data_IF_007043188060
#
_entry.id   IF_007043188060
#
_cell.length_a   1.000
_cell.length_b   1.000
_cell.length_c   1.000
_cell.angle_alpha   90.00
_cell.angle_beta   90.00
_cell.angle_gamma   90.00
#
_symmetry.space_group_name_H-M   'P 1'
#
loop_
_entity.id
_entity.type
_entity.pdbx_description
1 polymer ?
#
# COMPACT_ATOMS: atom_id res chain seq x y z
N UNK A 1 24.06 20.07 -47.86
CA UNK A 1 22.15 20.24 -48.04
C UNK A 1 21.75 19.40 -47.27
N UNK A 2 21.16 19.70 -45.97
CA UNK A 2 20.31 18.70 -44.84
C UNK A 2 19.61 17.67 -45.10
N UNK A 3 20.07 16.08 -44.79
CA UNK A 3 19.28 14.99 -45.26
C UNK A 3 17.49 15.22 -44.81
N UNK A 4 16.79 14.43 -45.21
CA UNK A 4 15.38 14.25 -44.44
C UNK A 4 15.54 13.96 -43.39
N UNK A 5 16.13 13.37 -42.65
CA UNK A 5 16.62 12.54 -41.75
C UNK A 5 16.95 13.34 -40.48
N UNK A 6 17.87 14.69 -40.52
CA UNK A 6 18.27 15.36 -39.85
C UNK A 6 16.74 16.63 -39.84
N UNK A 7 15.90 16.96 -40.85
CA UNK A 7 14.34 17.49 -40.68
C UNK A 7 13.85 16.60 -39.53
N UNK A 8 13.26 15.33 -39.76
CA UNK A 8 12.61 14.46 -39.03
C UNK A 8 12.98 14.42 -37.57
N UNK A 9 14.81 14.66 -37.37
CA UNK A 9 14.89 14.53 -36.07
C UNK A 9 15.13 15.46 -35.07
N UNK A 10 15.13 16.76 -36.25
CA UNK A 10 14.76 18.34 -35.12
C UNK A 10 13.10 18.56 -35.16
N UNK A 11 12.47 18.24 -35.51
CA UNK A 11 11.33 17.81 -35.31
C UNK A 11 10.57 16.81 -34.46
N UNK A 12 11.26 15.98 -33.92
CA UNK A 12 11.05 15.13 -32.86
C UNK A 12 11.16 15.77 -31.78
N UNK A 13 12.51 16.18 -31.70
CA UNK A 13 13.18 17.01 -30.14
C UNK A 13 12.30 18.43 -29.93
N UNK A 14 11.56 19.21 -30.84
CA UNK A 14 10.81 20.49 -30.65
C UNK A 14 9.60 19.84 -29.52
N UNK A 15 9.13 19.11 -30.05
CA UNK A 15 7.91 18.55 -28.96
C UNK A 15 8.17 18.00 -27.99
N UNK A 16 9.38 17.32 -27.32
CA UNK A 16 9.64 17.19 -26.34
C UNK A 16 10.12 18.30 -25.13
N UNK A 17 9.78 19.19 -25.45
CA UNK A 17 9.98 20.85 -24.17
C UNK A 17 8.33 20.98 -24.53
N UNK A 18 7.63 21.06 -25.05
CA UNK A 18 6.34 21.66 -25.00
C UNK A 18 5.30 21.09 -24.31
N UNK A 19 5.60 19.78 -23.32
CA UNK A 19 4.85 19.24 -22.53
C UNK A 19 5.04 19.81 -21.48
N UNK A 20 5.99 20.35 -20.44
CA UNK A 20 6.23 20.92 -19.20
C UNK A 20 6.02 22.07 -18.98
N UNK A 21 4.64 22.74 -19.60
CA UNK A 21 4.19 24.31 -19.36
C UNK A 21 2.67 24.33 -19.17
N UNK A 22 2.68 22.93 -18.65
CA UNK A 22 1.05 23.20 -17.81
C UNK A 22 0.85 22.37 -16.58
N UNK A 23 2.14 22.06 -16.02
CA UNK A 23 2.08 21.85 -14.31
C UNK A 23 2.23 22.77 -13.46
N UNK A 24 2.41 24.35 -13.77
CA UNK A 24 2.83 25.23 -12.82
C UNK A 24 1.05 26.31 -12.65
N UNK A 25 0.11 25.61 -12.11
CA UNK A 25 -0.22 26.26 -11.50
C UNK A 25 -1.00 25.85 -10.12
N UNK A 26 -1.25 26.59 -9.08
CA UNK A 26 -1.84 26.98 -8.09
C UNK A 26 -1.76 25.78 -7.32
N UNK A 27 -1.17 25.99 -5.70
CA UNK A 27 -0.97 27.13 -5.00
C UNK A 27 -0.15 26.44 -3.61
N UNK A 28 0.63 27.52 -3.14
CA UNK A 28 1.11 27.14 -1.75
C UNK A 28 0.48 26.80 -0.47
N UNK A 29 1.01 25.82 0.30
CA UNK A 29 0.64 25.37 1.41
C UNK A 29 0.48 26.41 2.82
N UNK A 30 -0.26 26.35 3.51
CA UNK A 30 -1.21 26.64 5.05
C UNK A 30 -0.66 25.77 5.14
N UNK A 31 0.26 25.42 6.44
CA UNK A 31 0.47 24.43 7.64
C UNK A 31 -0.64 25.10 8.54
N UNK A 32 -1.40 24.78 9.06
CA UNK A 32 -2.03 24.63 9.90
C UNK A 32 -2.02 23.26 10.79
N UNK A 33 -1.56 23.02 12.03
CA UNK A 33 -1.52 21.94 12.75
C UNK A 33 -3.05 21.64 13.88
N UNK A 34 -3.91 21.01 12.98
CA UNK A 34 -4.97 20.70 13.38
C UNK A 34 -5.38 19.23 13.52
N UNK A 35 -5.51 18.95 15.17
CA UNK A 35 -5.61 17.59 15.79
C UNK A 35 -6.91 17.17 15.66
N UNK A 36 -6.86 15.92 15.77
CA UNK A 36 -7.82 14.87 15.85
C UNK A 36 -9.15 14.72 14.54
N UNK A 37 -9.88 13.25 14.81
CA UNK A 37 -10.89 12.81 13.99
C UNK A 37 -10.96 13.12 12.84
N UNK A 38 -9.85 12.24 11.42
CA UNK A 38 -10.84 12.10 10.11
C UNK A 38 -11.16 10.73 10.30
N UNK A 39 -12.58 10.10 10.10
CA UNK A 39 -13.12 9.27 9.61
C UNK A 39 -12.28 8.50 7.84
N UNK A 40 -12.50 7.09 8.04
CA UNK A 40 -11.23 6.76 7.16
C UNK A 40 -12.65 6.76 6.04
N UNK A 41 -12.29 7.83 5.69
CA UNK A 41 -12.35 8.51 3.93
C UNK A 41 -12.26 7.26 3.35
N UNK A 42 -13.48 5.74 2.58
CA UNK A 42 -12.75 5.06 1.92
C UNK A 42 -11.82 5.56 0.98
N UNK A 43 -9.96 5.03 1.07
CA UNK A 43 -9.40 5.57 0.37
C UNK A 43 -9.21 5.05 -1.14
N UNK A 44 -9.99 5.72 -2.41
CA UNK A 44 -10.10 4.90 -3.09
C UNK A 44 -8.86 5.49 -3.83
N UNK A 45 -8.50 3.95 -4.06
CA UNK A 45 -6.57 4.10 -4.80
C UNK A 45 -7.20 4.23 -6.20
N UNK A 46 -7.38 5.09 -6.30
CA UNK A 46 -7.84 5.70 -8.07
C UNK A 46 -6.55 6.23 -8.46
N UNK A 47 -5.86 5.58 -9.86
CA UNK A 47 -4.77 6.62 -10.54
C UNK A 47 -3.80 5.45 -10.28
N UNK A 48 -2.74 5.59 -11.29
CA UNK A 48 -1.36 4.71 -11.18
C UNK A 48 -0.43 4.98 -10.31
N UNK A 49 0.24 6.31 -10.20
CA UNK A 49 0.47 6.58 -9.00
C UNK A 49 0.02 5.62 -7.31
N UNK A 50 -1.29 5.99 -7.14
CA UNK A 50 -2.34 5.73 -5.66
C UNK A 50 -1.56 3.81 -5.90
N UNK A 51 -2.24 3.35 -7.06
CA UNK A 51 -1.70 1.96 -6.94
C UNK A 51 -0.73 1.56 -6.87
N UNK A 52 0.68 1.90 -7.33
CA UNK A 52 1.80 1.66 -6.86
C UNK A 52 2.02 2.21 -5.41
N UNK A 53 1.77 3.02 -4.45
CA UNK A 53 1.82 3.01 -3.52
C UNK A 53 1.09 2.22 -2.62
N UNK A 54 -0.13 1.80 -3.03
CA UNK A 54 -0.25 0.82 -2.32
C UNK A 54 -0.08 -0.28 -2.40
N UNK A 55 0.66 -1.08 -3.46
CA UNK A 55 1.11 -2.33 -3.54
C UNK A 55 2.53 -2.19 -3.17
N UNK A 56 3.57 -1.02 -3.33
CA UNK A 56 4.71 -0.55 -2.06
C UNK A 56 4.65 -0.68 -0.87
N UNK A 57 3.35 -0.44 -0.33
CA UNK A 57 3.00 -0.66 1.14
C UNK A 57 2.98 -2.42 1.68
N UNK A 58 1.98 -2.45 0.40
CA UNK A 58 1.88 -4.04 0.91
C UNK A 58 2.66 -5.12 0.98
N UNK A 59 3.48 -4.58 -0.27
CA UNK A 59 4.77 -5.58 0.03
C UNK A 59 5.50 -5.44 0.63
N UNK A 60 5.61 -4.04 1.32
CA UNK A 60 6.83 -3.86 2.51
C UNK A 60 6.41 -4.52 4.07
N UNK A 61 4.83 -4.64 3.99
CA UNK A 61 4.26 -5.17 5.26
C UNK A 61 4.59 -6.64 5.18
N UNK A 62 4.31 -7.08 4.02
CA UNK A 62 4.56 -8.58 3.83
C UNK A 62 6.17 -9.07 4.58
N UNK A 63 7.01 -8.11 3.94
CA UNK A 63 8.08 -8.30 4.19
C UNK A 63 8.37 -8.77 5.91
N UNK A 64 8.09 -6.96 6.30
CA UNK A 64 8.18 -7.31 7.97
C UNK A 64 7.73 -8.00 8.59
N UNK A 65 6.22 -8.74 8.24
CA UNK A 65 5.81 -10.13 8.57
C UNK A 65 6.66 -11.27 8.92
N UNK A 66 7.26 -11.63 7.27
CA UNK A 66 8.61 -12.23 7.38
C UNK A 66 9.12 -12.76 8.19
N UNK A 67 9.92 -11.18 8.27
CA UNK A 67 11.42 -11.14 9.44
C UNK A 67 10.08 -11.16 10.94
N UNK A 68 9.21 -11.10 11.35
CA UNK A 68 8.45 -11.28 12.71
C UNK A 68 8.34 -12.64 12.61
N UNK A 69 8.20 -13.47 11.68
CA UNK A 69 7.49 -14.66 11.80
C UNK A 69 8.18 -15.69 13.25
N UNK A 70 7.16 -15.28 14.44
CA UNK A 70 7.42 -16.25 15.74
C UNK A 70 7.03 -15.48 16.62
N UNK A 71 6.94 -13.75 16.01
CA UNK A 71 6.31 -13.04 17.72
C UNK A 71 5.20 -12.88 17.75
N UNK A 72 4.19 -12.59 18.31
CA UNK A 72 2.69 -12.23 18.83
C UNK A 72 2.34 -11.81 17.77
N UNK A 73 1.06 -11.91 17.12
CA UNK A 73 0.28 -11.10 16.12
C UNK A 73 0.14 -10.05 16.26
N UNK A 74 -0.64 -9.60 17.27
CA UNK A 74 -0.82 -8.25 18.36
C UNK A 74 0.34 -7.41 18.28
N UNK A 75 1.71 -7.55 18.28
CA UNK A 75 2.74 -6.81 18.72
C UNK A 75 3.43 -6.64 17.10
N UNK A 76 2.95 -7.84 16.05
CA UNK A 76 3.36 -7.70 14.36
C UNK A 76 2.09 -6.11 13.86
N UNK A 77 1.27 -6.49 14.50
CA UNK A 77 0.00 -5.12 14.27
C UNK A 77 0.30 -3.72 14.52
N UNK A 78 0.92 -3.96 15.95
CA UNK A 78 1.49 -2.84 16.42
C UNK A 78 2.44 -2.17 16.04
N UNK A 79 3.59 -2.80 15.26
CA UNK A 79 4.69 -2.12 14.59
C UNK A 79 4.23 -1.63 13.37
N UNK A 80 3.42 -2.91 12.61
CA UNK A 80 2.76 -1.93 11.08
C UNK A 80 1.79 -1.10 11.13
N UNK A 81 1.39 -0.81 12.69
CA UNK A 81 0.47 0.78 13.17
C UNK A 81 1.10 1.56 13.48
N UNK A 82 1.88 1.52 14.09
CA UNK A 82 3.35 2.31 14.30
C UNK A 82 4.09 2.94 13.01
N UNK A 83 4.42 1.95 12.01
CA UNK A 83 5.06 2.20 10.32
C UNK A 83 4.41 3.15 9.74
N UNK A 84 3.33 3.27 9.87
CA UNK A 84 2.16 3.44 8.73
C UNK A 84 1.99 5.18 9.10
N UNK A 85 2.27 5.72 10.20
CA UNK A 85 2.25 7.26 10.57
C UNK A 85 3.16 7.84 9.90
N UNK A 86 2.52 8.96 9.49
CA UNK A 86 3.03 9.89 8.53
C UNK A 86 3.18 9.17 7.10
N UNK A 87 2.34 8.30 6.64
CA UNK A 87 2.92 7.78 5.45
C UNK A 87 1.51 8.29 4.34
N UNK A 88 1.63 8.17 2.96
CA UNK A 88 0.55 8.40 2.38
C UNK A 88 -0.47 7.51 2.32
N UNK A 89 -1.63 8.20 2.24
CA UNK A 89 -2.99 7.61 2.69
C UNK A 89 -3.33 5.63 1.69
N UNK A 90 -2.58 5.84 0.71
CA UNK A 90 -3.09 4.59 -0.43
C UNK A 90 -1.58 3.71 0.49
N UNK A 91 -0.31 3.77 0.78
CA UNK A 91 0.70 3.62 1.41
C UNK A 91 0.11 2.88 2.57
N UNK A 92 -0.62 3.18 3.26
CA UNK A 92 -1.85 3.09 4.29
C UNK A 92 -2.15 1.95 4.37
N UNK A 93 -3.09 1.90 3.72
CA UNK A 93 -4.06 1.13 2.74
C UNK A 93 -3.68 -0.25 2.33
N UNK A 94 -2.31 -0.55 1.54
CA UNK A 94 -1.77 -1.82 1.26
C UNK A 94 -1.19 -2.51 2.51
N UNK A 95 -0.80 -1.35 3.77
CA UNK A 95 0.04 -2.04 5.15
C UNK A 95 -1.49 -2.38 5.84
N UNK A 96 -2.49 -1.34 6.16
CA UNK A 96 -3.85 -2.70 6.56
C UNK A 96 -4.53 -3.61 6.02
N UNK A 97 -4.23 -3.46 4.79
CA UNK A 97 -5.00 -4.89 4.33
C UNK A 97 -4.22 -5.84 4.48
N UNK A 98 -2.91 -5.74 4.95
CA UNK A 98 -2.09 -6.82 5.15
C UNK A 98 -2.70 -7.07 7.14
N UNK A 99 -2.70 -6.32 7.75
CA UNK A 99 -3.68 -6.50 9.13
C UNK A 99 -4.38 -7.23 9.01
N UNK A 100 -5.54 -6.98 8.52
CA UNK A 100 -6.92 -7.27 8.03
C UNK A 100 -6.66 -9.02 7.78
N UNK A 101 -5.93 -8.90 6.92
CA UNK A 101 -5.38 -10.35 6.62
C UNK A 101 -5.33 -11.51 7.82
N UNK A 102 -4.02 -10.88 8.28
CA UNK A 102 -2.99 -11.51 9.73
C UNK A 102 -4.32 -11.70 10.95
N UNK A 103 -5.94 -10.70 11.12
CA UNK A 103 -6.37 -10.59 11.71
C UNK A 103 -7.63 -11.79 11.47
N UNK A 104 -7.83 -11.99 9.98
CA UNK A 104 -8.75 -12.93 9.77
C UNK A 104 -8.24 -14.29 9.98
N UNK A 105 -6.54 -14.71 9.49
CA UNK A 105 -6.04 -15.41 9.73
C UNK A 105 -5.79 -16.29 11.18
N UNK A 106 -5.87 -15.29 12.16
CA UNK A 106 -5.80 -15.32 13.56
C UNK A 106 -7.00 -16.61 13.83
N UNK A 107 -8.26 -15.72 13.31
CA UNK A 107 -9.47 -15.83 13.92
C UNK A 107 -9.95 -17.15 13.62
N UNK A 108 -8.98 -17.30 12.34
CA UNK A 108 -9.59 -18.98 11.35
C UNK A 108 -8.59 -20.20 12.46
N UNK A 109 -7.83 -19.89 12.72
CA UNK A 109 -6.65 -20.49 13.53
C UNK A 109 -7.05 -21.35 14.72
N UNK A 110 -8.12 -20.95 15.21
CA UNK A 110 -8.82 -21.81 16.28
C UNK A 110 -10.04 -23.09 15.69
N UNK A 111 -10.64 -22.53 14.67
CA UNK A 111 -11.55 -23.81 14.07
C UNK A 111 -10.89 -24.81 13.53
N UNK A 112 -9.63 -25.04 13.03
CA UNK A 112 -8.98 -26.59 12.90
C UNK A 112 -8.90 -27.43 14.05
N UNK A 113 -8.19 -27.08 15.14
CA UNK A 113 -8.02 -27.68 16.26
C UNK A 113 -8.94 -28.04 16.95
N UNK A 114 -10.35 -28.19 16.92
CA UNK A 114 -11.25 -28.67 17.20
C UNK A 114 -11.86 -29.89 16.80
N UNK A 115 -11.79 -29.88 15.45
CA UNK A 115 -12.43 -31.00 14.87
C UNK A 115 -11.49 -32.47 14.88
N UNK A 116 -10.15 -32.22 15.47
CA UNK A 116 -9.52 -33.58 15.20
C UNK A 116 -9.48 -34.74 16.53
N UNK A 117 -9.94 -33.87 17.80
CA UNK A 117 -10.42 -35.08 18.86
C UNK A 117 -11.61 -35.59 19.20
N UNK A 118 -12.18 -35.02 18.22
CA UNK A 118 -13.91 -36.25 18.26
C UNK A 118 -14.04 -37.52 17.55
N UNK A 119 -12.87 -38.21 16.78
CA UNK A 119 -12.58 -39.83 16.33
C UNK A 119 -12.05 -40.52 16.89
N UNK A 120 -11.61 -40.35 17.99
CA UNK A 120 -10.95 -41.46 18.36
C UNK A 120 -11.73 -42.36 19.42
N UNK A 121 -12.71 -42.82 19.48
CA UNK A 121 -14.14 -43.48 20.14
C UNK A 121 -14.75 -44.25 19.13
N UNK A 122 -14.83 -45.34 18.63
CA UNK A 122 -15.88 -46.20 18.07
C UNK A 122 -15.55 -47.35 18.11
N UNK A 123 -15.46 -48.43 19.50
CA UNK A 123 -15.87 -49.82 19.09
C UNK A 123 -15.52 -50.54 17.86
N UNK A 124 -15.19 -52.01 17.39
CA UNK A 124 -15.14 -52.82 18.75
C UNK A 124 -14.18 -54.06 18.59
#
# INVERSE_FOLDING_TARGET
MRTLADMALCRARGRINSVQSRASAKASAKITSASATKTSAEIVVDGPINHFMFLEGRNWAIDLVGLLRGSPVEVVIERLTGAAVDRPGSYVAGIKSVIAELQATDATGWREGENLTCQAGRKE
#
